data_IF_543766889112
#
_entry.id   IF_543766889112
#
_cell.length_a   1.000
_cell.length_b   1.000
_cell.length_c   1.000
_cell.angle_alpha   90.00
_cell.angle_beta   90.00
_cell.angle_gamma   90.00
#
_symmetry.space_group_name_H-M   'P 1'
#
loop_
_entity.id
_entity.type
_entity.pdbx_description
1 polymer ?
#
# COMPACT_ATOMS: atom_id res chain seq x y z
N UNK A 1 8.61 -17.42 -18.73
CA UNK A 1 7.72 -16.03 -19.04
C UNK A 1 8.96 -15.05 -18.65
N UNK A 2 9.02 -13.84 -19.28
CA UNK A 2 9.82 -13.00 -19.38
C UNK A 2 9.52 -11.89 -18.31
N UNK A 3 10.63 -11.08 -17.34
CA UNK A 3 10.24 -10.68 -16.21
C UNK A 3 9.82 -9.59 -16.44
N UNK A 4 9.36 -8.87 -17.97
CA UNK A 4 9.08 -7.95 -18.12
C UNK A 4 7.36 -7.97 -18.10
N UNK A 5 7.04 -8.79 -18.35
CA UNK A 5 5.25 -9.47 -18.11
C UNK A 5 5.03 -9.02 -16.79
N UNK A 6 5.87 -10.06 -15.97
CA UNK A 6 5.93 -9.48 -14.13
C UNK A 6 5.30 -8.48 -13.74
N UNK A 7 6.60 -7.85 -14.20
CA UNK A 7 6.23 -6.29 -13.76
C UNK A 7 5.31 -5.54 -14.13
N UNK A 8 5.39 -5.75 -15.31
CA UNK A 8 3.50 -5.30 -15.74
C UNK A 8 2.41 -5.61 -15.16
N UNK A 9 2.70 -6.87 -14.51
CA UNK A 9 0.98 -7.18 -13.94
C UNK A 9 1.30 -6.86 -12.65
N UNK A 10 2.34 -6.39 -12.02
CA UNK A 10 2.36 -6.28 -10.64
C UNK A 10 2.15 -4.53 -10.41
N UNK A 11 2.77 -3.98 -11.36
CA UNK A 11 2.22 -2.08 -11.58
C UNK A 11 0.59 -1.92 -12.13
N UNK A 12 0.00 -3.08 -12.63
CA UNK A 12 -1.19 -2.65 -13.27
C UNK A 12 -1.92 -3.72 -11.95
N UNK A 13 -1.73 -3.98 -11.04
CA UNK A 13 -2.51 -4.23 -9.73
C UNK A 13 -2.08 -3.47 -8.56
N UNK A 14 -0.72 -3.07 -8.55
CA UNK A 14 -0.87 -1.65 -7.79
C UNK A 14 -1.76 -0.60 -8.19
N UNK A 15 -1.90 -0.60 -9.30
CA UNK A 15 -2.67 1.10 -10.06
C UNK A 15 -4.07 0.33 -9.69
N UNK A 16 -4.40 -0.85 -9.78
CA UNK A 16 -6.26 -0.90 -9.19
C UNK A 16 -6.17 -1.06 -7.72
N UNK A 17 -4.98 -1.19 -6.55
CA UNK A 17 -5.85 -1.28 -5.29
C UNK A 17 -5.61 -0.01 -4.90
N UNK A 18 -4.61 0.71 -5.72
CA UNK A 18 -5.01 2.42 -5.58
C UNK A 18 -5.94 2.87 -5.88
N UNK A 19 -6.81 2.82 -6.94
CA UNK A 19 -7.99 3.30 -7.59
C UNK A 19 -9.07 2.85 -6.68
N UNK A 20 -8.79 1.65 -6.85
CA UNK A 20 -10.18 0.53 -6.27
C UNK A 20 -10.31 1.35 -4.79
N UNK A 21 -9.35 0.90 -3.66
CA UNK A 21 -9.50 1.22 -2.44
C UNK A 21 -9.91 3.15 -2.24
N UNK A 22 -9.21 3.85 -2.75
CA UNK A 22 -9.88 5.00 -3.13
C UNK A 22 -11.47 5.62 -3.27
N UNK A 23 -11.87 4.88 -4.74
CA UNK A 23 -12.86 4.71 -5.36
C UNK A 23 -14.27 4.44 -3.91
N UNK A 24 -13.95 3.20 -3.19
CA UNK A 24 -14.36 2.09 -2.19
C UNK A 24 -14.52 3.11 -1.22
N UNK A 25 -13.69 4.25 -0.71
CA UNK A 25 -13.21 4.73 0.31
C UNK A 25 -14.52 5.90 0.51
N UNK A 26 -14.18 7.17 -1.28
CA UNK A 26 -15.43 7.87 -1.54
C UNK A 26 -16.64 7.68 -1.54
N UNK A 27 -17.07 6.30 -1.96
CA UNK A 27 -18.19 5.53 -1.69
C UNK A 27 -18.75 5.69 -0.92
N UNK A 28 -18.57 4.79 0.19
CA UNK A 28 -18.71 4.20 1.31
C UNK A 28 -18.79 5.62 2.18
N UNK A 29 -17.50 6.71 2.29
CA UNK A 29 -17.52 8.11 3.11
C UNK A 29 -18.68 8.64 2.27
N UNK A 30 -19.86 9.21 1.42
CA UNK A 30 -20.90 9.69 1.27
C UNK A 30 -21.88 8.55 1.59
N UNK A 31 -21.93 7.63 2.06
CA UNK A 31 -22.99 6.58 2.07
C UNK A 31 -23.14 6.99 3.77
N UNK A 32 -22.36 7.01 4.50
CA UNK A 32 -21.73 6.67 5.80
C UNK A 32 -21.93 8.14 6.25
N UNK A 33 -22.55 9.29 5.62
CA UNK A 33 -22.22 10.81 6.37
C UNK A 33 -22.95 10.58 7.64
N UNK A 34 -21.60 11.39 8.10
CA UNK A 34 -21.39 11.76 9.36
C UNK A 34 -21.50 10.55 10.75
N UNK A 35 -21.20 9.66 10.21
CA UNK A 35 -20.94 8.21 11.06
C UNK A 35 -20.06 7.75 12.18
N UNK A 36 -19.68 8.02 12.94
CA UNK A 36 -18.72 7.70 13.83
C UNK A 36 -18.23 6.24 14.06
N UNK A 37 -19.20 5.42 13.92
CA UNK A 37 -18.96 3.95 13.03
C UNK A 37 -17.73 4.12 11.73
N UNK A 38 -18.17 4.63 10.83
CA UNK A 38 -17.23 4.85 9.58
C UNK A 38 -15.58 5.01 10.10
N UNK A 39 -15.87 6.40 10.93
CA UNK A 39 -14.82 7.11 11.24
C UNK A 39 -13.51 6.27 12.14
N UNK A 40 -14.47 5.39 13.01
CA UNK A 40 -13.79 3.97 13.48
C UNK A 40 -13.28 2.79 12.83
N UNK A 41 -14.35 2.44 11.54
CA UNK A 41 -13.38 1.29 10.56
C UNK A 41 -12.29 1.88 9.46
N UNK A 42 -11.86 3.13 9.76
CA UNK A 42 -10.89 4.11 8.37
C UNK A 42 -9.99 3.90 9.69
N UNK A 43 -10.24 3.60 11.23
CA UNK A 43 -9.05 4.37 11.89
C UNK A 43 -8.15 2.90 12.13
N UNK A 44 -9.11 2.07 12.07
CA UNK A 44 -8.29 0.67 12.40
C UNK A 44 -7.67 0.28 10.99
N UNK A 45 -8.46 0.56 9.64
CA UNK A 45 -7.76 0.02 8.83
C UNK A 45 -6.72 1.03 8.27
N UNK A 46 -6.38 2.07 8.60
CA UNK A 46 -5.02 2.56 8.72
C UNK A 46 -4.30 2.20 9.64
N UNK A 47 -4.85 1.74 10.40
CA UNK A 47 -3.33 1.28 11.94
C UNK A 47 -3.11 -0.35 11.21
N UNK A 48 -3.88 -0.90 10.55
CA UNK A 48 -3.36 -1.58 9.71
C UNK A 48 -2.15 -1.52 8.57
N UNK A 49 -2.77 -0.68 7.65
CA UNK A 49 -1.56 -0.01 6.69
C UNK A 49 -0.43 0.68 7.20
N UNK A 50 -0.54 0.97 8.43
CA UNK A 50 0.72 1.49 8.45
C UNK A 50 2.03 0.56 9.19
N UNK A 51 1.50 -0.70 9.40
CA UNK A 51 2.10 -1.83 9.58
C UNK A 51 3.62 -1.98 8.59
N UNK A 52 3.09 -1.62 7.19
CA UNK A 52 3.81 -1.67 5.69
C UNK A 52 4.45 -0.44 6.13
N UNK A 53 4.64 0.99 6.63
CA UNK A 53 5.19 2.06 6.60
C UNK A 53 6.31 1.85 7.28
N UNK A 54 6.02 0.93 8.71
CA UNK A 54 7.18 0.36 10.25
C UNK A 54 7.96 -0.56 9.18
N UNK A 55 7.73 -1.36 8.20
CA UNK A 55 8.60 -2.89 7.00
C UNK A 55 9.19 -1.77 6.43
N UNK A 56 8.89 -0.66 5.65
CA UNK A 56 9.09 -0.07 4.78
C UNK A 56 10.21 0.88 5.66
N UNK A 57 10.51 1.23 6.52
CA UNK A 57 11.57 2.31 7.32
C UNK A 57 12.53 0.86 7.87
N UNK A 58 12.49 -0.02 8.39
CA UNK A 58 13.21 -1.23 8.49
C UNK A 58 13.97 -1.46 7.39
N UNK A 59 13.38 -2.06 6.14
CA UNK A 59 13.88 -2.26 5.03
C UNK A 59 15.06 -1.09 4.77
N UNK A 60 14.27 0.30 4.54
CA UNK A 60 15.54 1.34 4.05
C UNK A 60 16.86 1.22 4.77
N UNK A 61 16.11 1.35 6.20
CA UNK A 61 17.51 1.39 7.63
C UNK A 61 18.25 0.37 7.47
N UNK A 62 17.99 -1.17 6.56
CA UNK A 62 18.92 -2.23 6.54
C UNK A 62 19.84 -2.14 5.35
N UNK A 63 19.34 -0.96 4.60
CA UNK A 63 19.50 -0.85 2.71
C UNK A 63 20.71 -0.10 2.89
N UNK A 64 20.64 1.23 3.82
CA UNK A 64 21.34 2.31 4.56
C UNK A 64 22.91 1.76 5.30
N UNK A 65 22.69 0.31 6.18
CA UNK A 65 23.82 -0.16 7.67
C UNK A 65 24.65 -1.00 6.12
N UNK A 66 24.34 -1.59 5.63
CA UNK A 66 25.03 -2.66 5.13
C UNK A 66 25.80 -1.94 3.79
N UNK A 67 26.94 -2.10 3.58
CA UNK A 67 27.96 -1.79 2.88
C UNK A 67 28.17 -1.99 1.57
N UNK A 68 27.57 -3.45 1.32
CA UNK A 68 27.49 -4.20 -0.18
C UNK A 68 26.45 -3.95 -0.92
N UNK A 69 25.18 -3.23 -0.05
CA UNK A 69 24.24 -2.60 -0.84
C UNK A 69 24.05 -0.97 -1.39
N UNK A 70 25.55 -0.30 -0.67
CA UNK A 70 25.88 0.74 -0.35
C UNK A 70 26.75 1.12 -2.23
N UNK A 71 27.30 0.09 -2.83
CA UNK A 71 28.28 -0.02 -3.88
C UNK A 71 27.44 -0.47 -5.07
N UNK A 72 26.27 -1.19 -4.68
CA UNK A 72 25.67 -1.43 -5.78
C UNK A 72 24.83 -0.22 -6.71
N UNK A 73 24.85 0.08 -8.05
CA UNK A 73 24.32 1.44 -8.77
C UNK A 73 23.18 0.31 -9.06
N UNK A 74 21.89 1.49 -8.60
CA UNK A 74 20.28 1.36 -8.28
C UNK A 74 19.97 2.34 -9.77
N UNK A 75 19.53 1.64 -10.80
CA UNK A 75 18.76 2.92 -11.61
C UNK A 75 17.54 3.02 -11.08
N UNK A 76 17.09 4.98 -11.12
CA UNK A 76 15.91 5.24 -10.52
C UNK A 76 14.56 4.82 -11.41
N UNK A 77 14.60 4.11 -12.34
CA UNK A 77 13.18 3.47 -12.71
C UNK A 77 13.17 2.30 -11.50
N UNK A 78 13.84 1.62 -11.28
CA UNK A 78 13.52 0.77 -10.49
C UNK A 78 13.48 0.43 -8.85
N UNK A 79 13.67 2.28 -8.22
CA UNK A 79 13.76 2.63 -7.64
C UNK A 79 11.90 3.04 -7.50
N UNK A 80 11.43 3.85 -9.19
CA UNK A 80 10.19 4.52 -8.68
C UNK A 80 9.41 2.98 -8.89
N UNK A 81 9.45 2.19 -10.19
CA UNK A 81 9.17 0.37 -9.64
C UNK A 81 8.56 0.12 -7.94
N UNK A 82 9.76 0.04 -7.40
CA UNK A 82 9.78 -0.88 -5.75
C UNK A 82 8.90 0.46 -5.03
N UNK A 83 8.75 1.81 -5.18
CA UNK A 83 7.68 2.69 -4.65
C UNK A 83 6.75 2.58 -5.16
N UNK A 84 5.76 2.08 -6.25
CA UNK A 84 4.88 2.25 -6.86
C UNK A 84 4.13 0.84 -6.06
N UNK A 85 5.19 -0.34 -6.15
CA UNK A 85 4.50 -1.22 -5.79
C UNK A 85 4.26 -1.46 -4.07
N UNK A 86 5.38 -0.43 -3.47
CA UNK A 86 5.19 -0.60 -2.25
C UNK A 86 3.54 0.20 -1.96
N UNK A 87 3.42 1.51 -2.23
CA UNK A 87 2.16 2.05 -2.40
C UNK A 87 1.19 1.48 -2.76
N UNK A 88 1.12 0.34 -4.01
CA UNK A 88 -0.71 -0.40 -4.30
C UNK A 88 -0.45 -1.44 -2.98
N UNK A 89 0.30 -2.18 -2.54
CA UNK A 89 0.54 -3.07 -1.08
C UNK A 89 0.14 -2.03 0.29
N UNK A 90 0.59 -1.40 0.62
CA UNK A 90 0.00 -0.24 1.42
C UNK A 90 -1.72 0.11 1.56
N UNK A 91 -2.37 0.24 -0.25
CA UNK A 91 -3.62 0.28 -0.29
C UNK A 91 -4.26 -1.02 -0.36
N UNK A 92 -3.55 -1.80 -0.79
CA UNK A 92 -3.92 -2.94 -0.45
C UNK A 92 -4.45 -3.44 0.80
N UNK A 93 -3.33 -3.51 1.74
CA UNK A 93 -3.68 -3.39 3.11
C UNK A 93 -4.66 -2.10 4.01
N UNK A 94 -4.96 -1.23 3.82
CA UNK A 94 -5.41 -0.44 3.70
C UNK A 94 -7.41 -1.02 3.77
N UNK A 95 -6.74 -1.10 2.24
CA UNK A 95 -8.81 -1.56 1.82
C UNK A 95 -9.25 -3.00 2.54
N UNK A 96 -8.12 -3.83 2.56
CA UNK A 96 -8.72 -5.33 3.18
C UNK A 96 -9.13 -4.60 4.78
N UNK A 97 -8.47 -3.47 5.32
CA UNK A 97 -8.93 -3.83 6.64
C UNK A 97 -9.87 -3.29 6.59
N UNK A 98 -10.42 -1.89 5.73
CA UNK A 98 -11.51 -1.22 5.30
C UNK A 98 -13.27 -2.57 5.42
N UNK A 99 -12.37 -3.24 4.56
CA UNK A 99 -14.08 -4.48 4.30
C UNK A 99 -14.00 -5.03 5.52
N UNK A 100 -12.66 -5.64 6.32
CA UNK A 100 -13.04 -6.22 7.37
C UNK A 100 -13.53 -6.07 8.67
N UNK A 101 -13.04 -4.26 8.98
CA UNK A 101 -14.34 -3.85 9.99
C UNK A 101 -15.04 -3.65 9.74
N UNK A 102 -15.70 -3.14 8.43
CA UNK A 102 -16.92 -2.68 7.96
C UNK A 102 -18.25 -3.64 8.17
N UNK A 103 -17.44 -4.85 8.09
CA UNK A 103 -18.31 -6.20 8.49
C UNK A 103 -18.52 -6.19 10.07
N UNK A 104 -17.30 -6.05 11.08
CA UNK A 104 -17.34 -5.93 12.45
C UNK A 104 -18.11 -5.33 13.26
N UNK A 105 -17.55 -3.77 12.84
CA UNK A 105 -17.86 -2.76 13.66
C UNK A 105 -19.78 -2.23 13.24
#
# INVERSE_FOLDING_TARGET
MSNQLLFLILTILALVFTLGMYIYRAVKQVKYKDDERWKNVLLHAKRIAEISNWGLIIAIFICMIIPSIQEYPIMLKRVALLGLLYFGLHNLMEWVGIIYFDHKL
#
